data_IF_586208744922
#
_entry.id   IF_586208744922
#
_cell.length_a   1.000
_cell.length_b   1.000
_cell.length_c   1.000
_cell.angle_alpha   90.00
_cell.angle_beta   90.00
_cell.angle_gamma   90.00
#
_symmetry.space_group_name_H-M   'P 1'
#
loop_
_entity.id
_entity.type
_entity.pdbx_description
1 polymer ?
#
# COMPACT_ATOMS: atom_id res chain seq x y z
N UNK A 1 -7.21 15.65 11.19
CA UNK A 1 -6.28 15.36 11.07
C UNK A 1 -5.64 16.18 12.42
N UNK A 2 -5.31 15.65 13.42
CA UNK A 2 -3.93 16.29 14.04
C UNK A 2 -2.07 15.85 13.29
N UNK A 3 -1.48 17.24 13.41
CA UNK A 3 -0.41 16.97 12.73
C UNK A 3 0.72 17.32 13.63
N UNK A 4 2.09 16.28 13.21
CA UNK A 4 3.09 16.02 13.95
C UNK A 4 3.35 17.34 14.80
N UNK A 5 3.53 17.29 15.98
CA UNK A 5 4.69 18.63 16.42
C UNK A 5 5.49 19.43 15.84
N UNK A 6 6.63 18.53 15.61
CA UNK A 6 7.66 19.02 14.09
C UNK A 6 7.70 19.95 12.84
N UNK A 7 6.18 20.15 12.82
CA UNK A 7 5.62 20.32 11.25
C UNK A 7 5.66 22.14 11.52
N UNK A 8 5.56 22.72 12.47
CA UNK A 8 5.11 23.62 12.89
C UNK A 8 5.70 24.48 13.82
N UNK A 9 6.66 23.34 15.11
CA UNK A 9 7.39 23.64 15.63
C UNK A 9 6.69 23.00 17.55
N UNK A 10 6.40 23.69 18.20
CA UNK A 10 6.05 23.55 19.77
C UNK A 10 4.30 23.11 20.04
N UNK A 11 4.01 23.26 19.44
CA UNK A 11 2.01 23.00 19.63
C UNK A 11 1.52 21.97 18.91
N UNK A 12 1.01 21.10 19.00
CA UNK A 12 0.47 20.26 17.91
C UNK A 12 -0.87 21.18 17.23
N UNK A 13 -0.79 21.41 15.99
CA UNK A 13 -2.22 21.65 15.41
C UNK A 13 -3.05 20.47 15.08
N UNK A 14 -4.12 21.16 14.11
CA UNK A 14 -4.98 20.01 13.73
C UNK A 14 -5.80 21.05 12.33
N UNK A 15 -6.10 20.26 11.62
CA UNK A 15 -6.42 20.96 10.60
C UNK A 15 -7.88 19.93 10.18
N UNK A 16 -8.87 20.63 9.62
CA UNK A 16 -10.19 20.12 9.37
C UNK A 16 -10.21 20.01 7.63
N UNK A 17 -10.31 18.94 7.02
CA UNK A 17 -9.74 17.92 5.85
C UNK A 17 -11.36 17.82 5.15
N UNK A 18 -12.00 18.59 3.77
CA UNK A 18 -13.16 17.91 3.28
C UNK A 18 -12.93 16.87 2.60
N UNK A 19 -13.62 15.71 2.92
CA UNK A 19 -13.38 14.53 1.64
C UNK A 19 -14.63 14.16 0.73
N UNK A 20 -15.45 15.41 0.79
CA UNK A 20 -16.59 14.97 -0.91
C UNK A 20 -15.96 14.91 -1.92
N UNK A 21 -14.91 16.12 -2.34
CA UNK A 21 -14.48 15.69 -3.27
C UNK A 21 -13.31 15.36 -3.78
N UNK A 22 -12.89 14.25 -2.81
CA UNK A 22 -11.79 13.87 -3.00
C UNK A 22 -11.96 12.65 -4.28
N UNK A 23 -12.89 11.89 -4.57
CA UNK A 23 -12.95 11.22 -5.56
C UNK A 23 -13.77 11.35 -6.86
N UNK A 24 -13.90 13.14 -6.91
CA UNK A 24 -14.32 13.63 -8.00
C UNK A 24 -15.05 13.36 -8.79
N UNK A 25 -14.87 13.09 -10.04
CA UNK A 25 -16.27 12.44 -11.12
C UNK A 25 -16.37 10.87 -10.98
N UNK A 26 -15.31 10.12 -10.61
CA UNK A 26 -14.94 8.87 -10.59
C UNK A 26 -15.79 8.19 -9.72
N UNK A 27 -17.32 8.03 -10.69
CA UNK A 27 -18.44 7.26 -9.66
C UNK A 27 -18.20 5.74 -9.19
N UNK A 28 -17.15 5.36 -9.87
CA UNK A 28 -16.86 3.72 -9.46
C UNK A 28 -15.93 3.49 -8.25
N UNK A 29 -15.29 4.68 -8.16
CA UNK A 29 -13.61 4.58 -7.11
C UNK A 29 -14.35 5.00 -5.84
N UNK A 30 -15.53 6.24 -6.08
CA UNK A 30 -16.09 7.04 -4.66
C UNK A 30 -17.33 6.03 -4.36
N UNK A 31 -17.66 5.22 -5.11
CA UNK A 31 -18.82 3.85 -4.65
C UNK A 31 -18.04 2.88 -3.39
N UNK A 32 -16.51 2.02 -4.42
CA UNK A 32 -15.76 1.33 -3.70
C UNK A 32 -15.40 2.05 -2.52
N UNK A 33 -14.57 3.32 -2.58
CA UNK A 33 -14.65 3.46 -0.77
C UNK A 33 -15.46 3.81 -0.30
N UNK A 34 -16.65 4.10 -1.15
CA UNK A 34 -17.74 4.33 0.49
C UNK A 34 -18.36 3.42 1.11
N UNK A 35 -17.99 2.32 0.51
CA UNK A 35 -19.08 0.89 0.60
C UNK A 35 -17.80 0.06 1.62
N UNK A 36 -16.38 0.34 1.14
CA UNK A 36 -15.28 -0.28 1.98
C UNK A 36 -15.10 0.56 3.64
N UNK A 37 -15.26 1.83 3.67
CA UNK A 37 -15.25 2.36 4.89
C UNK A 37 -16.39 2.48 5.97
N UNK A 38 -17.50 2.59 5.08
CA UNK A 38 -18.99 2.31 5.66
C UNK A 38 -19.49 1.16 6.61
N UNK A 39 -18.44 0.04 6.29
CA UNK A 39 -18.82 -1.85 7.00
C UNK A 39 -17.64 -1.77 8.01
N UNK A 40 -16.38 -1.13 7.74
CA UNK A 40 -15.12 -1.67 8.60
C UNK A 40 -14.14 -0.89 9.17
N UNK A 41 -13.84 0.20 8.54
CA UNK A 41 -12.37 0.72 8.33
C UNK A 41 -12.51 1.78 8.54
N UNK A 42 -13.53 2.53 9.25
CA UNK A 42 -13.58 4.02 9.70
C UNK A 42 -12.32 5.01 10.52
N UNK A 43 -11.34 3.63 11.09
CA UNK A 43 -10.48 3.63 11.96
C UNK A 43 -9.36 4.55 10.90
N UNK A 44 -9.34 4.43 9.70
CA UNK A 44 -8.15 4.88 8.95
C UNK A 44 -8.55 6.43 8.54
N UNK A 45 -9.64 7.12 9.66
CA UNK A 45 -9.57 8.95 9.42
C UNK A 45 -8.58 8.89 10.84
N UNK A 46 -8.45 8.20 11.59
CA UNK A 46 -7.91 8.44 13.17
C UNK A 46 -6.41 8.18 13.38
N UNK A 47 -6.10 6.78 12.32
CA UNK A 47 -4.72 6.49 12.74
C UNK A 47 -3.63 7.28 12.00
N UNK A 48 -2.43 6.86 13.01
CA UNK A 48 -0.99 7.52 12.65
C UNK A 48 -0.63 6.86 11.17
N UNK A 49 -1.07 6.01 10.36
CA UNK A 49 -0.64 4.98 9.23
C UNK A 49 -1.14 4.08 9.01
N UNK A 50 -1.51 4.10 7.40
CA UNK A 50 -1.69 2.40 7.06
C UNK A 50 -1.40 1.48 6.86
N UNK A 51 -1.38 0.52 6.74
CA UNK A 51 -0.93 -1.14 5.86
C UNK A 51 -2.10 -1.62 5.20
N UNK A 52 -1.83 -1.50 3.66
CA UNK A 52 -2.58 -1.94 2.78
C UNK A 52 -2.11 -3.55 2.34
N UNK A 53 -2.85 -4.04 2.63
CA UNK A 53 -2.46 -5.84 1.86
C UNK A 53 -3.57 -6.45 1.33
N UNK A 54 -3.39 -7.32 0.38
CA UNK A 54 -4.23 -7.85 -0.49
C UNK A 54 -4.82 -8.82 0.09
N UNK A 55 -4.48 -9.64 1.00
CA UNK A 55 -4.87 -11.13 1.31
C UNK A 55 -4.86 -10.98 2.93
N UNK A 56 -5.59 -12.31 3.19
CA UNK A 56 -6.37 -12.05 4.98
C UNK A 56 -5.05 -13.04 5.50
N UNK A 57 -3.84 -13.32 4.78
CA UNK A 57 -2.93 -14.06 5.57
C UNK A 57 -2.11 -13.06 6.00
N UNK A 58 -2.17 -11.89 5.41
CA UNK A 58 -1.14 -10.67 5.36
C UNK A 58 -2.01 -9.97 6.74
N UNK A 59 -3.54 -9.88 6.84
CA UNK A 59 -4.14 -9.28 7.36
C UNK A 59 -3.85 -9.63 8.84
N UNK A 60 -3.87 -11.19 8.87
CA UNK A 60 -4.06 -11.97 10.29
C UNK A 60 -2.57 -11.89 10.61
N UNK A 61 -1.59 -12.12 10.07
CA UNK A 61 0.04 -12.24 10.38
C UNK A 61 0.41 -11.39 10.64
N UNK A 62 0.38 -9.74 10.49
CA UNK A 62 1.18 -8.44 10.63
C UNK A 62 0.34 -8.01 11.83
N UNK A 63 -0.07 -8.22 12.54
CA UNK A 63 -0.58 -7.73 14.02
C UNK A 63 0.53 -8.77 14.66
N UNK A 64 0.61 -9.93 14.30
CA UNK A 64 1.38 -10.67 15.13
C UNK A 64 2.94 -10.49 15.38
N UNK A 65 3.41 -10.21 14.24
CA UNK A 65 4.92 -9.49 13.62
C UNK A 65 5.08 -8.28 14.21
N UNK A 66 4.09 -7.31 14.56
CA UNK A 66 4.25 -6.29 14.67
C UNK A 66 4.01 -5.69 16.33
N UNK A 67 3.68 -6.66 16.91
CA UNK A 67 3.34 -6.80 18.61
C UNK A 67 4.83 -7.39 19.03
N UNK A 68 5.36 -8.42 18.31
CA UNK A 68 6.65 -8.98 18.83
C UNK A 68 8.36 -8.88 18.30
N UNK A 69 7.87 -7.79 17.21
CA UNK A 69 9.16 -7.47 16.26
C UNK A 69 8.99 -6.02 16.16
N UNK A 70 8.38 -4.94 16.26
CA UNK A 70 8.20 -3.49 15.81
C UNK A 70 7.28 -3.17 17.41
N UNK A 71 8.31 -2.73 18.11
CA UNK A 71 7.40 -2.12 19.41
C UNK A 71 7.15 -1.27 19.38
N UNK A 72 8.06 -0.09 18.49
CA UNK A 72 7.62 1.18 18.41
C UNK A 72 6.33 2.03 17.82
N UNK A 73 6.42 0.35 15.95
CA UNK A 73 5.30 0.32 15.72
C UNK A 73 4.12 0.07 16.73
N UNK A 74 3.97 -0.67 17.14
CA UNK A 74 3.25 -1.09 17.92
C UNK A 74 2.96 -0.70 19.04
N UNK A 75 3.29 1.12 19.61
CA UNK A 75 3.01 1.71 20.40
C UNK A 75 2.55 2.92 19.55
N UNK A 76 2.49 2.70 17.50
CA UNK A 76 1.76 3.76 17.07
C UNK A 76 -0.24 3.36 17.05
N UNK A 77 -1.05 4.09 16.39
CA UNK A 77 -2.23 3.47 15.73
C UNK A 77 -1.94 3.31 14.37
N UNK A 78 -1.69 1.91 13.83
CA UNK A 78 -1.75 1.64 12.61
C UNK A 78 -2.85 1.05 12.59
N UNK A 79 -3.44 1.18 11.64
CA UNK A 79 -4.72 0.72 10.78
C UNK A 79 -4.59 -0.20 9.68
N UNK A 80 -5.01 -1.95 9.49
CA UNK A 80 -4.38 -2.60 8.55
C UNK A 80 -5.55 -2.99 7.74
N UNK A 81 -5.65 -2.56 6.26
CA UNK A 81 -6.57 -2.71 5.94
C UNK A 81 -6.42 -3.82 4.27
N UNK A 82 -7.46 -5.27 4.98
CA UNK A 82 -7.29 -6.09 3.24
C UNK A 82 -8.20 -5.34 2.56
N UNK A 83 -7.40 -4.93 1.43
CA UNK A 83 -8.41 -4.50 0.06
C UNK A 83 -9.09 -5.56 -0.91
N UNK A 84 -8.66 -6.78 0.02
CA UNK A 84 -9.41 -8.07 -1.19
C UNK A 84 -9.06 -7.81 -2.98
N UNK A 85 -7.87 -7.85 -3.14
CA UNK A 85 -7.15 -7.96 -4.44
C UNK A 85 -6.80 -6.72 -4.79
N UNK A 86 -6.62 -6.00 -6.28
CA UNK A 86 -5.62 -5.39 -6.99
C UNK A 86 -5.88 -3.94 -6.60
N UNK A 87 -6.77 -3.85 -5.43
CA UNK A 87 -8.14 -2.51 -5.63
C UNK A 87 -6.93 -1.19 -4.84
N UNK A 88 -6.04 -1.77 -4.34
CA UNK A 88 -5.34 -0.73 -3.21
C UNK A 88 -5.01 0.73 -3.60
N UNK A 89 -4.82 0.94 -5.12
CA UNK A 89 -4.65 2.12 -6.22
C UNK A 89 -6.27 2.53 -5.87
N UNK A 90 -7.38 2.26 -5.83
CA UNK A 90 -8.35 3.38 -5.63
C UNK A 90 -8.46 3.70 -4.43
N UNK A 91 -7.35 3.48 -3.63
CA UNK A 91 -7.48 4.53 -1.68
C UNK A 91 -6.36 5.53 -1.72
N UNK A 92 -5.08 5.87 -2.97
CA UNK A 92 -4.32 6.75 -3.40
C UNK A 92 -5.12 8.53 -2.90
N UNK A 93 -6.57 8.58 -3.74
CA UNK A 93 -6.65 10.02 -3.49
C UNK A 93 -7.00 9.84 -1.69
N UNK A 94 -7.72 9.51 -0.97
CA UNK A 94 -8.15 9.26 0.26
C UNK A 94 -6.73 9.42 1.51
N UNK A 95 -5.96 8.74 0.89
CA UNK A 95 -4.00 8.42 1.56
C UNK A 95 -3.66 9.93 1.35
N UNK A 96 -3.71 10.03 0.14
CA UNK A 96 -3.16 11.80 -0.41
C UNK A 96 -3.91 13.09 0.49
N UNK A 97 -4.99 12.80 0.37
CA UNK A 97 -5.73 13.66 1.39
C UNK A 97 -5.71 14.06 2.57
N UNK A 98 -5.23 12.81 3.17
CA UNK A 98 -5.09 12.67 4.58
C UNK A 98 -4.03 12.65 5.33
N UNK A 99 -2.89 12.38 4.07
CA UNK A 99 -1.50 12.46 3.96
C UNK A 99 -1.16 11.69 5.24
N UNK A 100 -1.21 10.53 4.76
CA UNK A 100 -1.56 9.44 5.43
C UNK A 100 0.07 8.54 5.67
N UNK A 101 1.02 8.14 6.03
CA UNK A 101 2.28 7.29 6.27
C UNK A 101 1.61 5.64 6.20
N UNK A 102 1.92 4.97 4.12
CA UNK A 102 1.02 3.97 4.39
C UNK A 102 2.23 2.99 3.74
N UNK A 103 2.05 1.99 4.24
CA UNK A 103 2.56 0.51 3.74
C UNK A 103 1.85 0.23 2.53
N UNK A 104 2.47 0.03 1.63
CA UNK A 104 1.37 -1.44 0.50
C UNK A 104 2.13 -2.44 0.57
N UNK A 105 1.41 -3.61 0.66
CA UNK A 105 2.02 -5.18 0.87
C UNK A 105 1.38 -5.28 -0.76
N UNK A 106 1.98 -5.71 -1.62
CA UNK A 106 0.96 -5.87 -2.88
C UNK A 106 1.82 -7.22 -3.02
N UNK A 107 0.83 -8.02 -4.33
CA UNK A 107 1.32 -9.24 -5.04
C UNK A 107 2.07 -8.78 -6.85
N UNK A 108 3.07 -9.74 -6.85
CA UNK A 108 3.77 -9.09 -8.29
C UNK A 108 2.74 -9.41 -9.13
N UNK A 109 2.05 -10.45 -8.80
CA UNK A 109 0.63 -10.44 -10.42
C UNK A 109 1.06 -10.91 -11.54
N UNK A 110 1.90 -11.86 -11.51
CA UNK A 110 2.83 -12.59 -13.17
C UNK A 110 2.16 -12.71 -13.95
N UNK A 111 2.30 -12.28 -15.03
CA UNK A 111 1.59 -12.83 -15.81
C UNK A 111 2.18 -12.22 -17.51
N UNK A 112 1.63 -13.37 -18.96
CA UNK A 112 2.26 -13.32 -19.81
C UNK A 112 2.11 -11.40 -20.43
N UNK A 113 2.58 -10.96 -21.52
CA UNK A 113 2.33 -9.84 -21.78
C UNK A 113 0.98 -10.10 -23.07
N UNK A 114 0.94 -11.40 -23.36
CA UNK A 114 0.00 -11.46 -24.78
C UNK A 114 -0.79 -12.63 -24.35
N UNK A 115 -1.49 -12.92 -24.93
CA UNK A 115 -2.55 -14.16 -24.91
C UNK A 115 -3.80 -13.78 -23.40
N UNK A 116 -4.63 -13.18 -23.13
CA UNK A 116 -5.37 -12.86 -21.92
C UNK A 116 -4.37 -12.40 -20.82
N UNK A 117 -3.23 -12.07 -20.62
CA UNK A 117 -2.75 -12.12 -19.33
C UNK A 117 -2.77 -13.16 -18.50
N UNK A 118 -2.85 -14.27 -19.30
CA UNK A 118 -2.11 -15.90 -18.20
C UNK A 118 -1.68 -15.43 -17.17
N UNK A 119 -1.77 -15.72 -15.82
CA UNK A 119 -0.56 -16.30 -15.00
C UNK A 119 0.48 -17.04 -15.22
N UNK A 120 1.39 -16.29 -14.25
CA UNK A 120 2.57 -17.47 -14.53
C UNK A 120 3.26 -17.28 -13.39
N UNK A 121 4.08 -18.46 -12.92
CA UNK A 121 5.17 -17.70 -12.37
C UNK A 121 6.52 -16.61 -12.15
N UNK A 122 6.65 -15.94 -11.06
CA UNK A 122 7.21 -14.71 -11.28
C UNK A 122 9.25 -15.19 -11.68
N UNK A 123 9.27 -15.85 -12.60
CA UNK A 123 10.61 -16.66 -13.55
C UNK A 123 10.96 -14.76 -14.47
N UNK A 124 12.36 -14.91 -14.12
CA UNK A 124 13.10 -13.68 -14.60
C UNK A 124 13.52 -14.29 -16.11
N UNK A 125 13.31 -13.46 -16.59
CA UNK A 125 14.23 -13.35 -18.81
C UNK A 125 13.25 -13.88 -18.94
N UNK A 126 11.88 -14.16 -18.71
CA UNK A 126 10.82 -14.82 -19.42
C UNK A 126 9.94 -13.24 -20.26
N UNK A 127 10.39 -12.42 -20.00
CA UNK A 127 9.55 -11.41 -20.45
C UNK A 127 7.81 -10.72 -19.89
N UNK A 128 7.95 -11.42 -18.57
CA UNK A 128 6.40 -11.21 -17.92
C UNK A 128 6.50 -9.94 -17.65
N UNK A 129 5.28 -9.33 -17.14
CA UNK A 129 4.87 -8.48 -16.89
C UNK A 129 3.93 -8.40 -15.37
N UNK A 130 3.72 -7.28 -14.58
CA UNK A 130 3.03 -7.14 -13.45
C UNK A 130 1.60 -6.90 -13.97
N UNK A 131 0.93 -7.03 -13.41
CA UNK A 131 -0.76 -6.94 -13.68
C UNK A 131 -1.47 -6.60 -12.05
N UNK A 132 -0.38 -6.23 -10.99
CA UNK A 132 -0.83 -5.36 -9.78
C UNK A 132 -1.10 -3.76 -10.05
N UNK A 133 -2.19 -3.36 -10.01
CA UNK A 133 -2.08 -1.94 -10.59
C UNK A 133 -1.78 -0.97 -9.67
N UNK A 134 -1.35 -1.10 -8.02
CA UNK A 134 -0.35 -0.73 -7.66
C UNK A 134 0.57 -0.32 -7.73
N UNK A 135 1.49 -1.40 -8.20
CA UNK A 135 2.39 -1.33 -9.10
C UNK A 135 3.08 -0.91 -10.31
N UNK A 136 1.99 -1.11 -10.68
CA UNK A 136 2.00 -0.46 -12.02
C UNK A 136 1.71 0.86 -12.70
N UNK A 137 0.11 1.37 -11.68
CA UNK A 137 -0.28 2.70 -12.40
C UNK A 137 -0.13 3.67 -11.49
N UNK A 138 -0.31 3.57 -9.62
CA UNK A 138 -0.34 3.75 -8.81
C UNK A 138 1.31 4.25 -8.04
N UNK A 139 2.20 3.55 -7.82
CA UNK A 139 3.23 3.70 -7.45
C UNK A 139 4.95 3.39 -7.98
N UNK A 140 4.98 2.64 -8.82
CA UNK A 140 5.98 2.77 -8.92
C UNK A 140 6.28 2.88 -11.23
N UNK A 141 5.02 2.32 -11.89
CA UNK A 141 4.87 2.61 -12.79
C UNK A 141 5.49 1.94 -13.97
N UNK A 142 6.46 0.80 -13.18
CA UNK A 142 6.75 -0.06 -14.18
C UNK A 142 5.89 -1.33 -14.40
N UNK A 143 5.73 -2.27 -15.82
CA UNK A 143 5.43 -3.60 -15.64
C UNK A 143 6.40 -4.63 -15.64
N UNK A 144 7.70 -4.24 -16.37
CA UNK A 144 8.74 -5.58 -16.59
C UNK A 144 8.33 -6.41 -15.61
N UNK A 145 8.73 -7.70 -15.38
CA UNK A 145 8.89 -8.19 -13.87
C UNK A 145 10.10 -8.24 -13.75
N UNK A 146 11.23 -8.57 -14.45
CA UNK A 146 12.15 -8.13 -14.11
C UNK A 146 12.74 -6.54 -13.56
N UNK A 147 12.59 -5.72 -13.86
CA UNK A 147 12.72 -4.51 -13.36
C UNK A 147 12.17 -4.20 -12.12
N UNK A 148 10.92 -5.17 -11.71
CA UNK A 148 10.72 -4.87 -10.05
C UNK A 148 11.57 -5.95 -9.24
N UNK A 149 11.88 -6.71 -9.98
CA UNK A 149 13.00 -7.81 -8.94
C UNK A 149 14.22 -6.96 -8.38
N UNK A 150 14.50 -6.54 -9.44
CA UNK A 150 15.89 -5.56 -9.59
C UNK A 150 16.00 -4.25 -8.93
N UNK A 151 14.74 -3.71 -8.49
CA UNK A 151 14.45 -2.59 -8.11
C UNK A 151 14.87 -2.45 -6.59
N UNK A 152 15.88 -1.24 -6.51
CA UNK A 152 16.31 -1.20 -4.95
C UNK A 152 14.97 -0.67 -3.88
N UNK A 153 15.91 -1.10 -2.96
CA UNK A 153 14.58 -0.74 -2.06
C UNK A 153 14.27 0.78 -1.76
N UNK A 154 15.51 1.51 -1.84
CA UNK A 154 15.12 3.28 -2.13
C UNK A 154 13.88 3.63 -3.11
N UNK A 155 13.56 3.00 -4.46
CA UNK A 155 12.65 3.24 -5.16
C UNK A 155 11.69 2.54 -5.07
N UNK A 156 11.32 2.09 -3.81
CA UNK A 156 10.05 1.60 -3.24
C UNK A 156 9.52 2.42 -2.09
N UNK A 157 10.24 3.62 -2.30
CA UNK A 157 9.90 4.38 -1.03
C UNK A 157 9.43 6.07 -1.90
N UNK A 158 8.43 6.58 -1.54
CA UNK A 158 7.69 7.98 -2.18
C UNK A 158 7.48 8.67 -1.21
N UNK A 159 8.13 9.94 -1.41
CA UNK A 159 7.90 11.11 -0.63
C UNK A 159 6.56 11.77 -1.29
N UNK A 160 5.48 11.96 -0.36
CA UNK A 160 4.46 12.56 -1.20
C UNK A 160 4.35 13.90 -0.35
N UNK A 161 3.83 15.08 -1.03
CA UNK A 161 3.22 16.47 -0.61
C UNK A 161 1.58 16.39 -0.22
N UNK A 162 0.85 17.10 0.34
CA UNK A 162 -0.57 17.54 0.89
C UNK A 162 -0.46 18.64 1.76
N UNK A 163 -1.46 18.37 2.69
CA UNK A 163 -1.87 19.20 3.88
C UNK A 163 -0.25 18.86 4.71
N UNK A 164 0.68 17.78 4.68
CA UNK A 164 1.85 17.93 5.29
C UNK A 164 2.81 16.99 4.50
N UNK A 165 3.77 17.01 4.95
CA UNK A 165 4.77 15.80 4.11
C UNK A 165 4.55 14.28 4.76
N UNK A 166 4.44 13.29 4.17
CA UNK A 166 4.38 12.11 4.20
C UNK A 166 5.09 11.16 3.17
N UNK A 167 5.08 9.77 3.68
CA UNK A 167 5.65 8.69 2.86
C UNK A 167 5.30 7.33 2.35
N UNK A 168 4.89 7.42 1.34
CA UNK A 168 4.37 5.71 0.92
C UNK A 168 5.37 4.63 0.54
N UNK A 169 5.33 3.33 1.13
CA UNK A 169 5.97 2.28 0.94
C UNK A 169 5.31 1.27 0.45
N UNK A 170 6.26 0.40 -0.92
CA UNK A 170 5.52 -0.64 -1.33
C UNK A 170 6.69 -1.80 -1.03
N UNK A 171 5.78 -3.00 -0.79
CA UNK A 171 6.74 -4.35 -0.65
C UNK A 171 6.13 -5.11 -1.63
N UNK A 172 6.89 -5.91 -2.23
CA UNK A 172 5.46 -7.01 -2.96
C UNK A 172 6.95 -8.29 -2.64
N UNK A 173 5.83 -9.52 -2.61
CA UNK A 173 6.97 -10.70 -2.85
C UNK A 173 8.17 -10.60 -4.34
N UNK A 174 8.78 -11.05 -3.55
CA UNK A 174 10.16 -11.76 -4.58
C UNK A 174 10.46 -13.29 -4.82
N UNK A 175 10.54 -13.96 -5.43
CA UNK A 175 10.68 -15.41 -5.68
C UNK A 175 12.06 -15.96 -4.93
N UNK A 176 11.69 -16.25 -3.95
CA UNK A 176 13.22 -16.84 -3.13
C UNK A 176 13.11 -18.58 -3.17
N UNK A 177 14.46 -19.04 -3.44
CA UNK A 177 14.96 -20.68 -3.19
C UNK A 177 15.01 -20.92 -2.42
N UNK A 178 14.64 -21.92 -1.56
CA UNK A 178 15.03 -22.56 -0.25
C UNK A 178 15.85 -23.91 -0.98
N UNK A 179 16.64 -23.72 -0.41
CA UNK A 179 17.23 -25.59 -0.75
C UNK A 179 17.77 -26.07 0.85
N UNK A 180 17.16 -26.94 1.16
CA UNK A 180 17.07 -28.24 2.16
C UNK A 180 18.68 -28.92 2.08
N UNK A 181 19.43 -28.49 3.19
CA UNK A 181 20.52 -29.93 2.54
C UNK A 181 19.84 -30.79 3.81
N UNK A 182 19.52 -32.23 2.45
CA UNK A 182 19.34 -33.52 3.27
C UNK A 182 20.70 -33.71 4.17
N UNK A 183 20.30 -33.77 5.30
CA UNK A 183 21.65 -34.63 6.21
C UNK A 183 21.54 -36.23 6.40
#
# INVERSE_FOLDING_TARGET
KRLPKDFEGKVATSKVVNLSDVFGKDDATKRFVTRYLQTTHCDLFFADGAILVEGSAEHMLLPHFIRNKYLKLNQRYITILNINGKHSHRLAPLINKLALPTLVIADLDSAEPTGHHKKAEPVRKQGLISGNYAITDWLIKKKLLDDLIDLPDSDKVFSMQSICPYQIRIAYQTPIKICYQNK
#
